data_IF_914210010476
#
_entry.id   IF_914210010476
#
_cell.length_a   1.000
_cell.length_b   1.000
_cell.length_c   1.000
_cell.angle_alpha   90.00
_cell.angle_beta   90.00
_cell.angle_gamma   90.00
#
_symmetry.space_group_name_H-M   'P 1'
#
loop_
_entity.id
_entity.type
_entity.pdbx_description
1 polymer ?
#
# COMPACT_ATOMS: atom_id res chain seq x y z
N UNK A 1 30.17 9.00 -10.26
CA UNK A 1 30.76 9.00 -12.04
C UNK A 1 30.37 10.36 -12.17
N UNK A 2 31.54 11.42 -12.60
CA UNK A 2 31.55 12.49 -13.14
C UNK A 2 30.63 13.18 -14.17
N UNK A 3 30.32 14.16 -13.97
CA UNK A 3 29.65 14.95 -15.42
C UNK A 3 29.60 14.22 -16.76
N UNK A 4 31.06 14.20 -17.73
CA UNK A 4 31.40 13.62 -18.83
C UNK A 4 30.58 12.14 -19.12
N UNK A 5 31.07 11.49 -17.96
CA UNK A 5 30.78 9.73 -17.82
C UNK A 5 29.73 9.82 -17.80
N UNK A 6 28.50 10.39 -17.42
CA UNK A 6 27.67 10.00 -16.96
C UNK A 6 26.42 10.73 -18.37
N UNK A 7 27.04 11.24 -19.09
CA UNK A 7 26.47 12.02 -20.57
C UNK A 7 26.30 10.65 -21.52
N UNK A 8 27.78 10.49 -21.40
CA UNK A 8 28.17 9.40 -22.08
C UNK A 8 27.47 7.79 -22.20
N UNK A 9 26.93 7.98 -20.84
CA UNK A 9 26.22 6.43 -20.68
C UNK A 9 24.80 7.04 -21.11
N UNK A 10 23.80 8.11 -20.53
CA UNK A 10 23.10 8.79 -21.29
C UNK A 10 22.70 8.49 -22.47
N UNK A 11 23.84 9.45 -23.28
CA UNK A 11 23.54 8.89 -24.90
C UNK A 11 24.10 7.61 -25.48
N UNK A 12 24.75 6.50 -24.68
CA UNK A 12 24.44 4.81 -25.45
C UNK A 12 23.04 4.73 -24.86
N UNK A 13 22.65 4.75 -24.03
CA UNK A 13 21.07 4.03 -23.70
C UNK A 13 20.08 4.75 -24.98
N UNK A 14 19.84 6.15 -24.96
CA UNK A 14 18.96 6.95 -25.36
C UNK A 14 19.12 7.16 -26.87
N UNK A 15 20.61 7.27 -27.00
CA UNK A 15 20.67 7.45 -28.54
C UNK A 15 20.63 8.85 -28.69
N UNK A 16 20.38 9.72 -27.70
CA UNK A 16 20.28 11.43 -27.74
C UNK A 16 21.03 12.13 -26.74
N UNK A 17 21.56 12.97 -26.63
CA UNK A 17 21.73 13.90 -25.87
C UNK A 17 20.98 14.04 -24.63
N UNK A 18 21.43 14.36 -23.26
CA UNK A 18 20.22 14.52 -22.21
C UNK A 18 20.22 16.26 -22.40
N UNK A 19 18.90 16.31 -22.28
CA UNK A 19 18.37 17.75 -21.97
C UNK A 19 18.65 18.31 -20.73
N UNK A 20 18.60 19.43 -20.52
CA UNK A 20 19.09 20.34 -19.21
C UNK A 20 18.35 20.14 -17.53
N UNK A 21 16.85 19.43 -18.11
CA UNK A 21 16.04 19.04 -16.96
C UNK A 21 16.97 17.77 -16.09
N UNK A 22 17.30 16.81 -17.23
CA UNK A 22 17.77 15.59 -17.19
C UNK A 22 19.02 15.52 -16.40
N UNK A 23 20.01 16.49 -16.77
CA UNK A 23 21.23 16.50 -15.94
C UNK A 23 21.08 17.21 -14.94
N UNK A 24 20.39 18.24 -14.56
CA UNK A 24 19.49 18.52 -13.21
C UNK A 24 19.13 17.13 -12.22
N UNK A 25 18.39 16.75 -12.50
CA UNK A 25 17.91 15.70 -11.89
C UNK A 25 19.10 14.50 -11.40
N UNK A 26 19.46 14.30 -12.62
CA UNK A 26 20.76 13.39 -12.14
C UNK A 26 21.94 14.03 -11.68
N UNK A 27 22.06 15.33 -12.04
CA UNK A 27 22.73 15.98 -10.33
C UNK A 27 22.11 16.07 -9.00
N UNK A 28 21.20 16.19 -8.60
CA UNK A 28 19.87 15.83 -7.36
C UNK A 28 19.74 14.28 -7.01
N UNK A 29 20.21 14.08 -8.15
CA UNK A 29 20.19 12.43 -7.66
C UNK A 29 20.90 11.58 -7.35
N UNK A 30 22.48 12.75 -7.68
CA UNK A 30 23.96 12.13 -7.10
C UNK A 30 24.32 11.51 -8.17
N UNK A 31 23.79 11.15 -9.34
CA UNK A 31 23.85 9.92 -10.41
C UNK A 31 25.41 10.36 -10.55
N UNK A 32 25.61 11.66 -10.81
CA UNK A 32 27.04 12.03 -11.11
C UNK A 32 27.60 13.42 -10.07
N UNK A 33 28.89 13.73 -9.94
CA UNK A 33 28.80 14.84 -9.34
C UNK A 33 29.92 16.01 -10.16
N UNK A 34 29.72 17.09 -9.67
CA UNK A 34 30.86 17.83 -10.61
C UNK A 34 32.36 18.29 -9.66
N UNK A 35 33.48 17.21 -10.04
CA UNK A 35 34.51 17.24 -9.45
C UNK A 35 35.01 18.83 -10.25
N UNK A 36 35.08 20.09 -9.13
CA UNK A 36 36.07 20.89 -9.11
C UNK A 36 35.13 22.22 -8.72
N UNK A 37 35.43 22.81 -7.97
CA UNK A 37 35.05 24.28 -7.71
C UNK A 37 33.85 24.74 -6.85
N UNK A 38 33.72 24.65 -5.63
CA UNK A 38 32.83 25.49 -4.95
C UNK A 38 32.14 26.42 -5.56
N UNK A 39 30.24 26.19 -6.10
CA UNK A 39 29.59 27.34 -6.49
C UNK A 39 29.12 27.58 -4.83
N UNK A 40 29.40 28.84 -4.12
CA UNK A 40 28.21 28.55 -3.04
C UNK A 40 27.28 29.52 -3.64
N UNK A 41 25.68 28.46 -3.85
CA UNK A 41 24.63 29.54 -4.25
C UNK A 41 24.54 29.89 -2.96
N UNK A 42 24.50 31.95 -2.78
CA UNK A 42 23.88 32.12 -2.33
C UNK A 42 22.90 33.09 -3.19
N UNK A 43 21.60 33.13 -2.05
CA UNK A 43 20.51 34.01 -2.93
C UNK A 43 21.01 35.27 -2.43
N UNK A 44 20.89 35.80 -3.82
CA UNK A 44 21.05 37.43 -4.05
C UNK A 44 19.37 37.58 -4.21
N UNK A 45 18.77 38.70 -3.31
CA UNK A 45 17.83 39.82 -3.62
C UNK A 45 18.57 40.91 -3.23
N UNK A 46 17.84 41.28 -4.54
CA UNK A 46 18.47 42.93 -4.62
C UNK A 46 18.10 43.64 -3.24
N UNK A 47 18.85 44.95 -2.60
CA UNK A 47 18.07 45.65 -2.10
C UNK A 47 19.17 46.76 -2.09
N UNK A 48 19.40 47.63 -2.74
CA UNK A 48 20.62 48.73 -2.49
C UNK A 48 19.86 49.66 -1.55
N UNK A 49 20.62 50.28 -0.66
CA UNK A 49 21.22 51.41 -0.88
C UNK A 49 22.61 51.68 0.26
N UNK A 50 23.55 51.78 0.70
CA UNK A 50 24.41 52.36 0.49
C UNK A 50 24.51 52.74 2.64
N UNK A 51 25.55 52.88 2.93
CA UNK A 51 26.21 53.85 4.02
C UNK A 51 27.32 52.97 5.49
N UNK A 52 28.70 53.54 5.03
CA UNK A 52 29.20 53.11 6.02
C UNK A 52 29.80 52.01 7.47
N UNK A 53 31.21 52.01 6.62
CA UNK A 53 31.67 51.07 7.89
C UNK A 53 32.00 52.40 9.01
N UNK A 54 32.63 52.05 10.17
CA UNK A 54 33.94 50.99 10.67
C UNK A 54 33.39 50.10 11.95
N UNK A 55 34.49 49.24 11.88
CA UNK A 55 34.54 48.20 13.43
C UNK A 55 35.21 49.21 13.79
N UNK A 56 35.86 49.02 15.52
CA UNK A 56 35.85 48.03 16.66
C UNK A 56 35.96 48.04 17.89
N UNK A 57 35.91 46.92 18.78
CA UNK A 57 36.35 47.24 20.08
C UNK A 57 35.57 46.83 21.47
N UNK A 58 36.15 45.69 22.39
CA UNK A 58 36.24 45.82 23.79
C UNK A 58 34.95 46.02 25.08
N UNK A 59 35.06 45.05 26.02
CA UNK A 59 35.80 43.91 26.77
C UNK A 59 34.89 43.94 28.18
N UNK A 60 34.91 43.34 28.70
CA UNK A 60 35.17 42.98 30.08
C UNK A 60 33.26 42.87 30.67
N UNK A 61 32.87 42.73 31.56
CA UNK A 61 33.10 41.83 32.42
C UNK A 61 32.23 42.08 33.70
N UNK A 62 31.31 40.68 34.49
CA UNK A 62 32.16 40.45 35.64
C UNK A 62 31.13 39.82 36.42
N UNK A 63 31.57 38.35 37.07
CA UNK A 63 31.34 37.75 38.34
C UNK A 63 30.43 38.29 39.45
N UNK A 64 29.07 37.45 40.15
CA UNK A 64 29.34 36.60 41.38
C UNK A 64 28.29 36.14 41.47
N UNK A 65 28.22 34.81 42.28
CA UNK A 65 27.59 34.12 42.80
C UNK A 65 27.90 34.07 44.19
N UNK A 66 26.48 33.69 45.31
CA UNK A 66 26.27 32.55 45.64
C UNK A 66 24.88 32.20 46.54
N UNK A 67 23.97 31.14 46.76
CA UNK A 67 23.70 30.23 47.78
C UNK A 67 22.92 30.62 48.29
N UNK A 68 21.74 29.30 48.72
CA UNK A 68 21.08 28.31 49.65
C UNK A 68 19.98 29.38 50.58
N UNK A 69 18.96 28.81 51.11
CA UNK A 69 18.43 27.83 51.78
C UNK A 69 16.92 27.96 51.56
N UNK A 70 15.96 27.01 52.36
CA UNK A 70 14.85 26.55 51.89
C UNK A 70 13.56 26.64 53.40
N UNK A 71 12.21 27.19 52.84
CA UNK A 71 11.25 26.54 54.07
C UNK A 71 9.86 26.24 53.58
N UNK A 72 9.27 25.30 54.04
CA UNK A 72 7.94 25.19 53.28
C UNK A 72 6.73 25.33 54.52
N UNK A 73 5.37 25.12 54.39
CA UNK A 73 4.50 24.54 55.18
C UNK A 73 3.53 25.60 55.21
N UNK A 74 2.54 25.76 54.54
CA UNK A 74 0.71 25.16 54.31
C UNK A 74 -0.14 26.01 55.17
N UNK A 75 -1.38 26.37 55.52
CA UNK A 75 -2.55 25.97 54.12
C UNK A 75 -3.13 26.95 54.32
N UNK A 76 -3.87 27.50 53.23
CA UNK A 76 -5.26 27.85 53.51
C UNK A 76 -6.31 27.17 51.86
N UNK A 77 -6.82 26.24 51.96
CA UNK A 77 -7.86 25.56 50.64
C UNK A 77 -8.86 26.63 49.92
N UNK A 78 -8.34 26.93 48.90
CA UNK A 78 -9.58 27.60 47.92
C UNK A 78 -9.89 26.76 46.78
N UNK A 79 -11.42 26.63 46.33
CA UNK A 79 -12.23 26.08 45.74
C UNK A 79 -11.63 26.15 44.72
N UNK A 80 -11.88 25.17 43.68
CA UNK A 80 -11.82 25.20 42.53
C UNK A 80 -12.54 26.22 41.10
N UNK A 81 -11.54 26.60 40.39
CA UNK A 81 -11.98 27.29 39.46
C UNK A 81 -11.19 26.85 37.79
N UNK A 82 -11.70 26.20 36.85
CA UNK A 82 -11.90 25.52 36.18
C UNK A 82 -10.19 26.72 35.22
N UNK A 83 -8.98 26.04 35.28
CA UNK A 83 -7.86 26.52 34.29
C UNK A 83 -6.87 26.41 35.17
N UNK A 84 -6.14 24.89 35.48
CA UNK A 84 -4.54 24.96 35.86
C UNK A 84 -4.20 23.10 35.32
N UNK A 85 -4.39 22.90 34.23
CA UNK A 85 -4.00 21.89 33.92
C UNK A 85 -3.27 22.05 32.70
N UNK A 86 -2.40 23.08 32.03
CA UNK A 86 -1.84 23.35 31.06
C UNK A 86 -0.25 23.58 31.48
N UNK A 87 0.28 23.00 31.56
CA UNK A 87 1.87 22.81 32.30
C UNK A 87 2.44 21.86 32.23
N UNK A 88 2.15 20.26 31.81
CA UNK A 88 2.78 19.00 31.79
C UNK A 88 2.79 18.64 30.22
N UNK A 89 1.62 18.93 29.61
CA UNK A 89 1.21 18.51 28.18
C UNK A 89 1.78 18.87 26.88
N UNK A 90 2.97 20.37 27.49
CA UNK A 90 3.03 20.36 25.79
C UNK A 90 4.34 20.19 25.52
N UNK A 91 5.23 19.30 26.74
CA UNK A 91 6.90 18.70 25.90
C UNK A 91 6.35 17.41 24.84
N UNK A 92 5.26 16.76 24.80
CA UNK A 92 4.92 16.03 24.15
C UNK A 92 4.35 16.57 22.64
N UNK A 93 3.67 17.42 22.74
CA UNK A 93 3.00 18.20 21.73
C UNK A 93 4.08 19.09 20.41
N UNK A 94 5.20 19.20 20.90
CA UNK A 94 6.17 20.28 20.01
C UNK A 94 6.76 18.92 19.68
N UNK A 95 6.69 17.36 19.26
CA UNK A 95 7.44 16.73 18.75
C UNK A 95 6.75 16.27 17.57
N UNK A 96 5.08 16.28 17.38
CA UNK A 96 4.28 16.17 16.72
C UNK A 96 4.37 17.90 15.49
N UNK A 97 4.96 18.58 16.02
CA UNK A 97 5.01 20.10 15.35
C UNK A 97 6.16 20.39 14.20
N UNK A 98 7.22 19.44 14.43
CA UNK A 98 8.28 19.63 13.51
C UNK A 98 8.31 18.11 12.22
N UNK A 99 7.37 17.12 13.09
CA UNK A 99 7.08 15.52 11.58
C UNK A 99 6.13 16.30 10.77
N UNK A 100 5.39 17.85 10.34
CA UNK A 100 4.29 17.72 9.62
C UNK A 100 4.82 18.30 8.73
N UNK A 101 5.65 17.26 8.11
CA UNK A 101 6.01 17.22 6.51
C UNK A 101 4.90 16.33 6.25
N UNK A 102 3.98 17.17 5.75
CA UNK A 102 2.84 16.47 5.10
C UNK A 102 3.05 16.44 3.60
N UNK A 103 3.64 15.24 3.37
CA UNK A 103 3.77 14.89 1.91
C UNK A 103 2.19 14.55 2.02
N UNK A 104 1.67 15.77 0.91
CA UNK A 104 0.83 16.08 0.49
C UNK A 104 0.97 14.65 -0.54
N UNK A 105 -0.79 13.98 -0.33
CA UNK A 105 -0.34 12.28 -1.35
C UNK A 105 -0.25 13.04 -3.05
N UNK A 106 1.04 12.85 -3.37
CA UNK A 106 1.48 12.05 -4.97
C UNK A 106 2.09 10.84 -4.80
N UNK A 107 0.68 10.19 -4.99
CA UNK A 107 0.92 8.47 -5.57
C UNK A 107 0.87 8.62 -6.82
N UNK A 108 1.45 9.53 -7.78
CA UNK A 108 2.28 9.79 -9.07
C UNK A 108 4.04 8.95 -8.55
N UNK A 109 4.11 8.49 -7.46
CA UNK A 109 5.45 7.87 -7.12
C UNK A 109 5.48 6.29 -6.72
N UNK A 110 4.58 5.99 -6.40
CA UNK A 110 4.66 4.55 -5.84
C UNK A 110 3.24 3.94 -7.05
N UNK A 111 4.22 2.30 -7.15
CA UNK A 111 3.26 1.58 -8.30
C UNK A 111 2.18 0.79 -7.03
N UNK A 112 1.92 1.21 -5.62
CA UNK A 112 1.06 0.28 -4.98
C UNK A 112 -0.70 0.02 -4.91
N UNK A 113 -1.18 1.19 -5.92
CA UNK A 113 -2.61 0.82 -6.23
C UNK A 113 -2.93 0.23 -6.97
N UNK A 114 -3.68 -0.46 -6.30
CA UNK A 114 -4.68 -1.35 -7.15
C UNK A 114 -4.80 -2.62 -6.20
N UNK A 115 -4.98 -3.57 -6.47
CA UNK A 115 -5.29 -5.30 -5.62
C UNK A 115 -4.31 -6.31 -5.93
N UNK A 116 -3.73 -6.48 -4.66
CA UNK A 116 -2.50 -7.05 -3.97
C UNK A 116 -3.29 -8.42 -3.84
N UNK A 117 -2.80 -9.76 -4.21
CA UNK A 117 -3.50 -11.05 -3.83
C UNK A 117 -2.54 -11.81 -3.50
N UNK A 118 -1.95 -12.71 -2.54
CA UNK A 118 -1.08 -13.79 -2.37
C UNK A 118 -1.47 -15.55 -2.84
N UNK A 119 -0.14 -16.19 -2.21
CA UNK A 119 -1.10 -17.79 -2.49
C UNK A 119 -1.76 -18.21 -1.73
N UNK A 120 -2.41 -17.87 -0.92
CA UNK A 120 -3.23 -17.96 0.23
C UNK A 120 -5.05 -17.30 0.09
N UNK A 121 -5.14 -16.34 -1.04
CA UNK A 121 -5.64 -16.00 -1.80
C UNK A 121 -6.55 -14.72 -0.94
N UNK A 122 -5.57 -14.01 -0.04
CA UNK A 122 -6.17 -13.10 1.08
C UNK A 122 -5.45 -11.88 0.01
N UNK A 123 -6.47 -10.88 0.30
CA UNK A 123 -6.71 -9.78 -0.94
C UNK A 123 -6.68 -8.36 -0.05
N UNK A 124 -5.64 -7.80 -0.83
CA UNK A 124 -5.48 -6.32 -0.14
C UNK A 124 -5.78 -5.20 -1.03
N UNK A 125 -6.31 -4.21 -1.19
CA UNK A 125 -6.40 -3.14 -1.71
C UNK A 125 -5.69 -1.67 -1.48
N UNK A 126 -4.86 -1.16 -2.12
CA UNK A 126 -4.60 0.23 -1.89
C UNK A 126 -5.23 0.66 -3.16
N UNK A 127 -6.43 1.89 -2.32
CA UNK A 127 -6.82 3.12 -2.97
C UNK A 127 -6.36 4.23 -3.00
N UNK A 128 -5.53 4.65 -3.85
CA UNK A 128 -4.35 5.20 -3.61
C UNK A 128 -4.84 7.06 -4.55
N UNK A 129 -5.45 8.10 -3.64
CA UNK A 129 -5.71 8.85 -4.07
C UNK A 129 -5.33 10.43 -3.33
N UNK A 130 -5.25 11.42 -4.35
CA UNK A 130 -4.29 13.13 -3.89
C UNK A 130 -4.74 13.17 -2.24
N UNK A 131 -6.41 12.69 -1.87
CA UNK A 131 -7.20 12.64 -1.19
C UNK A 131 -7.65 11.60 -0.61
N UNK A 132 -7.80 11.10 0.65
CA UNK A 132 -8.99 10.04 1.30
C UNK A 132 -8.70 8.70 0.92
N UNK A 133 -6.82 8.23 0.37
CA UNK A 133 -6.38 7.07 0.05
C UNK A 133 -7.08 5.91 1.17
N UNK A 134 -7.36 5.31 0.99
CA UNK A 134 -8.04 3.75 1.59
C UNK A 134 -6.92 2.81 1.40
N UNK A 135 -7.13 1.93 2.55
CA UNK A 135 -6.58 0.58 2.74
C UNK A 135 -7.97 -0.65 2.87
N UNK A 136 -8.10 -1.15 2.25
CA UNK A 136 -8.56 -2.19 2.26
C UNK A 136 -7.60 -3.73 2.79
N UNK A 137 -8.40 -4.41 4.04
CA UNK A 137 -7.60 -5.64 3.68
C UNK A 137 -9.09 -6.76 4.42
N UNK A 138 -10.15 -7.53 3.03
CA UNK A 138 -10.84 -8.46 3.66
C UNK A 138 -11.71 -7.04 4.19
N UNK A 139 -12.33 -7.40 5.80
CA UNK A 139 -13.88 -6.73 5.19
C UNK A 139 -13.84 -5.41 6.27
N UNK A 140 -12.30 -4.84 5.78
CA UNK A 140 -12.01 -3.45 6.44
C UNK A 140 -11.90 -3.03 5.73
N UNK A 141 -11.94 -1.47 6.20
CA UNK A 141 -11.31 0.02 5.33
C UNK A 141 -11.00 0.51 6.52
N UNK A 142 -9.50 1.35 6.02
CA UNK A 142 -8.75 1.98 6.54
C UNK A 142 -8.41 3.22 6.02
N UNK A 143 -8.13 4.88 6.88
CA UNK A 143 -7.83 5.99 6.06
C UNK A 143 -6.29 5.43 6.31
N UNK A 144 -5.49 5.80 5.28
CA UNK A 144 -4.30 5.69 4.72
C UNK A 144 -3.76 6.97 5.40
N UNK A 145 -2.83 7.44 6.25
CA UNK A 145 -2.37 8.53 7.01
C UNK A 145 -0.92 8.99 6.56
N UNK A 146 -0.12 7.87 6.04
CA UNK A 146 1.37 8.40 5.79
C UNK A 146 1.69 6.99 4.97
N UNK A 147 2.28 7.36 3.84
CA UNK A 147 3.24 6.42 2.80
C UNK A 147 4.47 7.25 2.91
N UNK A 148 5.52 6.41 3.04
CA UNK A 148 7.08 6.86 3.20
C UNK A 148 7.77 5.76 2.60
N UNK A 149 8.73 6.14 2.13
CA UNK A 149 9.53 5.56 1.16
C UNK A 149 10.99 5.76 1.63
N UNK A 150 12.09 5.33 0.98
CA UNK A 150 13.04 5.40 1.06
C UNK A 150 14.09 5.15 2.29
N UNK A 151 15.53 6.24 2.59
CA UNK A 151 16.69 5.69 3.18
C UNK A 151 16.18 5.14 4.88
N UNK A 152 15.32 6.28 5.26
CA UNK A 152 14.73 5.94 6.62
C UNK A 152 14.23 5.07 6.79
N UNK A 153 12.90 4.54 5.90
CA UNK A 153 12.18 3.29 5.78
C UNK A 153 12.82 2.29 5.81
N UNK A 154 13.51 1.87 5.05
CA UNK A 154 14.58 0.93 4.55
C UNK A 154 15.53 0.80 6.03
N UNK A 155 16.21 1.80 6.70
CA UNK A 155 16.87 1.70 8.27
C UNK A 155 15.92 1.08 9.27
N UNK A 156 14.31 1.95 9.31
CA UNK A 156 13.53 1.46 9.96
C UNK A 156 12.94 -0.48 9.84
N UNK A 157 13.30 -0.75 8.74
CA UNK A 157 12.74 -1.74 8.11
C UNK A 157 13.50 -2.88 8.78
N UNK A 158 15.06 -2.55 8.99
CA UNK A 158 16.32 -3.19 9.10
C UNK A 158 16.54 -3.03 11.08
N UNK A 159 15.82 -2.87 11.72
CA UNK A 159 16.15 -2.42 13.09
C UNK A 159 14.90 -3.16 13.01
N UNK A 160 13.50 -3.24 12.71
CA UNK A 160 12.68 -4.20 13.16
C UNK A 160 12.81 -5.64 12.69
N UNK A 161 13.41 -6.16 11.92
CA UNK A 161 13.27 -7.51 11.25
C UNK A 161 14.58 -7.96 12.60
N UNK A 162 15.71 -7.00 12.49
CA UNK A 162 16.49 -7.35 13.80
C UNK A 162 15.86 -7.60 15.39
N UNK A 163 15.14 -7.03 15.37
CA UNK A 163 14.62 -7.43 16.71
C UNK A 163 13.26 -8.45 16.80
N UNK A 164 12.57 -8.60 15.57
CA UNK A 164 12.22 -10.10 15.70
C UNK A 164 12.65 -11.41 15.20
N UNK A 165 13.77 -11.49 14.24
CA UNK A 165 14.34 -12.48 13.68
C UNK A 165 15.13 -13.23 14.76
N UNK A 166 15.45 -14.10 15.29
CA UNK A 166 16.61 -14.35 16.34
C UNK A 166 17.88 -14.47 16.21
N UNK A 167 18.17 -12.99 15.76
CA UNK A 167 19.55 -12.77 15.24
C UNK A 167 20.23 -13.30 13.65
N UNK A 168 19.17 -13.79 13.34
CA UNK A 168 19.41 -13.97 11.63
C UNK A 168 19.37 -12.81 10.96
N UNK A 169 18.58 -12.04 10.97
CA UNK A 169 18.03 -11.43 9.84
C UNK A 169 18.76 -9.81 10.20
N UNK A 170 19.74 -9.41 9.61
CA UNK A 170 20.31 -7.66 9.99
C UNK A 170 20.24 -6.87 9.32
N UNK A 171 19.64 -6.82 8.05
CA UNK A 171 19.60 -6.51 7.03
C UNK A 171 18.40 -6.65 5.43
N UNK A 172 18.38 -5.76 4.65
CA UNK A 172 17.48 -6.31 3.49
C UNK A 172 18.19 -7.64 2.57
N UNK A 173 19.64 -7.26 2.65
CA UNK A 173 19.94 -8.08 1.68
C UNK A 173 19.97 -9.79 2.48
N UNK A 174 20.28 -9.61 3.76
CA UNK A 174 20.22 -11.37 4.68
C UNK A 174 18.51 -11.41 4.17
N UNK A 175 17.48 -10.57 4.43
CA UNK A 175 16.15 -10.93 4.17
C UNK A 175 15.92 -11.56 3.15
N UNK A 176 16.58 -11.15 1.62
CA UNK A 176 16.19 -11.12 0.49
C UNK A 176 17.32 -12.62 0.00
N UNK A 177 18.26 -12.50 0.75
CA UNK A 177 18.64 -13.99 0.75
C UNK A 177 18.15 -14.92 0.92
N UNK A 178 17.75 -15.02 2.50
CA UNK A 178 17.34 -16.34 2.63
C UNK A 178 16.08 -16.86 2.23
N UNK A 179 15.34 -15.74 1.38
CA UNK A 179 14.05 -15.90 1.08
C UNK A 179 14.18 -15.48 -0.70
N UNK A 180 15.24 -15.75 -0.84
CA UNK A 180 15.18 -15.13 -2.31
C UNK A 180 14.09 -14.55 -3.27
N UNK A 181 14.34 -13.22 -2.63
CA UNK A 181 13.67 -12.08 -3.03
C UNK A 181 14.67 -11.27 -3.30
N UNK A 182 14.22 -9.69 -4.47
CA UNK A 182 14.83 -8.88 -4.61
C UNK A 182 14.47 -7.40 -4.79
N UNK A 183 14.70 -7.13 -3.22
CA UNK A 183 13.71 -5.91 -2.85
C UNK A 183 14.49 -4.61 -3.80
N UNK A 184 13.76 -3.65 -4.66
CA UNK A 184 13.83 -2.78 -5.36
C UNK A 184 13.63 -1.84 -4.24
N UNK A 185 12.79 -1.54 -3.59
CA UNK A 185 11.97 -0.81 -2.86
C UNK A 185 11.14 -0.88 -1.29
N UNK A 186 11.43 -0.22 -0.97
CA UNK A 186 10.80 -0.46 0.73
C UNK A 186 9.94 0.99 1.03
N UNK A 187 8.56 0.39 1.17
CA UNK A 187 7.29 1.45 1.18
C UNK A 187 6.96 1.29 2.68
N UNK A 188 6.67 2.25 3.55
CA UNK A 188 5.57 2.18 4.50
C UNK A 188 4.12 3.00 4.47
N UNK A 189 3.32 2.00 4.36
CA UNK A 189 1.70 2.19 4.47
C UNK A 189 1.04 2.43 6.06
N UNK A 190 1.24 3.48 6.33
CA UNK A 190 0.78 3.69 8.29
C UNK A 190 -1.12 3.95 7.67
N UNK A 191 -1.84 3.16 8.57
CA UNK A 191 -3.22 4.13 8.76
C UNK A 191 -2.94 4.45 10.17
N UNK A 192 -4.45 4.42 10.60
CA UNK A 192 -4.58 4.89 12.36
C UNK A 192 -4.58 4.15 13.13
N UNK A 193 -4.67 2.37 12.73
CA UNK A 193 -4.56 1.47 13.73
C UNK A 193 -3.53 0.46 13.00
N UNK A 194 -2.66 0.08 11.50
CA UNK A 194 -2.10 -0.60 11.02
C UNK A 194 -1.09 -0.36 10.38
N UNK A 195 0.09 -0.71 10.12
CA UNK A 195 1.54 -0.33 9.22
C UNK A 195 1.77 -1.39 8.56
N UNK A 196 2.00 -1.45 7.48
CA UNK A 196 2.75 -2.69 6.28
C UNK A 196 4.00 -1.53 5.97
N UNK A 197 4.69 -3.09 5.48
CA UNK A 197 6.47 -2.66 4.92
C UNK A 197 5.56 -3.20 3.66
N UNK A 198 5.91 -2.71 2.61
CA UNK A 198 5.93 -3.06 1.23
C UNK A 198 7.38 -3.30 0.41
N UNK A 199 7.69 -4.28 0.99
CA UNK A 199 8.69 -4.71 -0.06
C UNK A 199 8.44 -5.03 -1.56
N UNK A 200 9.15 -3.83 -2.44
CA UNK A 200 8.42 -3.77 -3.96
C UNK A 200 9.50 -4.32 -4.71
N UNK A 201 9.27 -5.82 -5.10
CA UNK A 201 10.73 -6.47 -6.15
C UNK A 201 10.84 -6.27 -7.53
N UNK A 202 12.06 -6.55 -7.99
CA UNK A 202 12.31 -5.97 -8.85
C UNK A 202 11.18 -6.51 -9.66
N UNK A 203 10.69 -7.79 -9.99
CA UNK A 203 9.73 -8.12 -11.33
C UNK A 203 8.17 -7.75 -10.79
N UNK A 204 8.07 -7.07 -10.23
CA UNK A 204 6.60 -6.21 -10.02
C UNK A 204 6.02 -7.19 -8.88
N UNK A 205 6.23 -7.79 -8.32
CA UNK A 205 5.46 -8.42 -7.24
C UNK A 205 5.48 -7.54 -6.06
N UNK A 206 5.35 -8.03 -4.87
CA UNK A 206 5.45 -7.47 -3.42
C UNK A 206 5.34 -8.20 -2.28
N UNK A 207 6.35 -8.40 -1.24
CA UNK A 207 6.07 -8.79 -0.27
C UNK A 207 5.73 -7.81 1.02
N UNK A 208 4.75 -7.99 1.57
CA UNK A 208 3.84 -7.32 2.07
C UNK A 208 3.64 -7.91 3.72
N UNK A 209 4.57 -6.90 4.36
CA UNK A 209 4.14 -7.72 6.05
C UNK A 209 3.40 -6.74 6.95
N UNK A 210 3.06 -6.92 7.98
CA UNK A 210 2.51 -5.74 9.19
C UNK A 210 3.43 -5.17 9.62
N UNK A 211 3.50 -4.22 10.27
CA UNK A 211 4.88 -3.49 10.95
C UNK A 211 5.65 -4.07 12.69
N UNK A 212 4.45 -4.94 12.93
CA UNK A 212 5.18 -5.96 13.71
C UNK A 212 5.81 -7.11 13.54
N UNK A 213 5.76 -7.09 11.98
CA UNK A 213 6.79 -8.55 11.15
C UNK A 213 5.56 -10.12 12.11
N UNK A 214 4.57 -9.90 12.15
CA UNK A 214 3.81 -10.99 12.73
C UNK A 214 4.41 -12.33 11.84
N UNK A 215 4.24 -12.40 10.32
CA UNK A 215 4.58 -13.25 9.09
C UNK A 215 6.30 -13.70 9.95
N UNK A 216 7.26 -12.82 9.89
CA UNK A 216 8.30 -13.48 10.16
C UNK A 216 8.84 -14.01 11.56
N UNK A 217 7.98 -14.13 12.46
CA UNK A 217 7.86 -14.31 13.66
C UNK A 217 6.99 -16.18 13.45
N UNK A 218 6.36 -15.71 13.03
CA UNK A 218 5.22 -16.72 12.84
C UNK A 218 5.68 -18.60 11.77
N UNK A 219 5.94 -17.56 10.72
CA UNK A 219 6.25 -18.35 9.49
C UNK A 219 7.68 -18.25 8.82
N UNK A 220 8.40 -17.39 9.61
CA UNK A 220 9.48 -16.95 8.76
C UNK A 220 11.11 -18.33 8.64
N UNK A 221 10.52 -19.47 9.54
CA UNK A 221 11.64 -20.86 9.67
C UNK A 221 11.09 -21.59 8.75
N UNK A 222 9.74 -21.42 7.89
CA UNK A 222 9.42 -21.93 6.93
C UNK A 222 9.58 -21.09 6.01
N UNK A 223 10.64 -21.66 4.75
CA UNK A 223 10.38 -20.23 3.38
C UNK A 223 9.03 -20.43 2.61
N UNK A 224 8.09 -21.48 2.20
CA UNK A 224 7.38 -21.92 1.36
C UNK A 224 6.21 -21.31 2.04
N UNK A 225 6.12 -21.51 3.25
CA UNK A 225 4.69 -21.16 3.64
C UNK A 225 4.76 -19.69 3.96
N UNK A 226 5.81 -18.93 4.64
CA UNK A 226 5.75 -17.69 4.60
C UNK A 226 5.79 -16.81 3.34
N UNK A 227 6.33 -17.29 2.48
CA UNK A 227 6.49 -16.76 0.82
C UNK A 227 4.70 -17.07 0.14
N UNK A 228 4.01 -18.30 0.32
CA UNK A 228 2.52 -18.14 0.47
C UNK A 228 1.90 -16.88 0.94
N UNK A 229 1.98 -16.65 2.48
CA UNK A 229 1.51 -15.42 2.71
C UNK A 229 1.75 -14.21 2.79
N UNK A 230 3.15 -13.71 1.95
CA UNK A 230 3.55 -12.59 1.94
C UNK A 230 3.77 -12.10 1.26
N UNK A 231 3.92 -13.09 -0.24
CA UNK A 231 4.34 -12.84 -1.17
C UNK A 231 3.25 -12.59 -2.28
N UNK A 232 2.65 -11.14 -2.78
CA UNK A 232 1.66 -10.37 -3.14
C UNK A 232 1.95 -10.38 -4.85
N UNK A 233 1.11 -10.95 -5.30
CA UNK A 233 1.02 -10.57 -7.25
C UNK A 233 -0.29 -9.37 -7.08
N UNK A 234 0.17 -8.49 -8.19
CA UNK A 234 -1.29 -7.40 -8.35
C UNK A 234 -2.12 -8.83 -9.70
N UNK A 235 -3.36 -8.28 -9.18
CA UNK A 235 -4.27 -8.50 -9.73
C UNK A 235 -5.36 -7.57 -10.54
N UNK A 236 -6.20 -8.62 -11.83
CA UNK A 236 -7.17 -7.25 -12.17
C UNK A 236 -8.70 -7.92 -11.90
N UNK A 237 -9.26 -7.02 -11.56
CA UNK A 237 -10.23 -7.34 -11.77
C UNK A 237 -11.48 -7.47 -13.17
N UNK A 238 -11.66 -8.44 -13.36
CA UNK A 238 -12.22 -8.63 -14.79
C UNK A 238 -13.67 -7.22 -14.83
N UNK A 239 -13.72 -6.35 -16.24
CA UNK A 239 -14.02 -5.53 -16.25
C UNK A 239 -15.85 -5.68 -16.45
N UNK A 240 -15.76 -6.76 -16.91
CA UNK A 240 -17.32 -7.24 -16.61
C UNK A 240 -18.25 -7.32 -15.06
N UNK A 241 -17.65 -7.10 -13.87
CA UNK A 241 -17.62 -7.31 -12.54
C UNK A 241 -17.49 -5.69 -12.48
N UNK A 242 -16.90 -5.04 -12.80
CA UNK A 242 -16.86 -3.72 -12.32
C UNK A 242 -17.74 -2.05 -12.55
N UNK A 243 -18.97 -1.94 -11.46
CA UNK A 243 -20.16 -1.41 -11.73
C UNK A 243 -21.15 -1.01 -10.60
N UNK A 244 -22.39 -0.92 -10.91
CA UNK A 244 -23.55 -1.04 -9.98
C UNK A 244 -24.17 -1.64 -10.24
N UNK A 245 -24.56 -2.52 -9.07
CA UNK A 245 -25.51 -3.69 -8.90
C UNK A 245 -27.01 -3.56 -8.10
N UNK A 246 -27.65 -4.39 -8.50
CA UNK A 246 -29.30 -4.55 -7.40
C UNK A 246 -28.58 -6.54 -7.16
N UNK A 247 -28.71 -7.03 -6.10
CA UNK A 247 -28.42 -8.07 -5.42
C UNK A 247 -29.99 -8.42 -5.27
N UNK A 248 -30.10 -9.83 -5.48
CA UNK A 248 -31.08 -10.77 -5.84
C UNK A 248 -30.67 -12.05 -5.25
N UNK A 249 -31.89 -12.74 -4.61
CA UNK A 249 -31.90 -14.38 -3.68
C UNK A 249 -32.02 -15.28 -5.06
N UNK A 250 -32.62 -16.54 -4.61
CA UNK A 250 -32.49 -17.68 -4.84
C UNK A 250 -33.88 -17.51 -5.49
N UNK A 251 -34.70 -16.84 -4.89
CA UNK A 251 -36.28 -16.56 -4.91
C UNK A 251 -36.86 -15.50 -6.06
N UNK A 252 -35.42 -14.90 -6.39
CA UNK A 252 -35.52 -13.41 -7.36
C UNK A 252 -35.96 -11.87 -6.54
N UNK A 253 -36.17 -12.50 -4.78
CA UNK A 253 -35.94 -11.19 -4.05
C UNK A 253 -35.46 -10.61 -4.66
N UNK A 254 -35.20 -9.00 -4.38
CA UNK A 254 -34.85 -8.31 -4.26
C UNK A 254 -33.44 -7.87 -2.71
N UNK A 255 -32.75 -8.29 -2.56
CA UNK A 255 -31.81 -8.03 -1.17
C UNK A 255 -31.12 -6.43 -1.00
N UNK A 256 -30.81 -5.80 -2.02
CA UNK A 256 -30.11 -4.55 -1.96
C UNK A 256 -29.14 -4.19 -3.27
N UNK A 257 -28.25 -3.25 -2.85
CA UNK A 257 -27.24 -2.89 -3.93
C UNK A 257 -25.85 -3.02 -3.75
N UNK A 258 -25.07 -3.59 -4.28
CA UNK A 258 -23.56 -3.45 -4.25
C UNK A 258 -22.75 -2.59 -5.32
N UNK A 259 -21.83 -2.62 -5.06
CA UNK A 259 -20.95 -1.90 -6.10
C UNK A 259 -19.55 -2.51 -5.71
N UNK A 260 -18.88 -2.65 -7.01
CA UNK A 260 -17.67 -3.30 -7.27
C UNK A 260 -16.77 -2.10 -8.25
N UNK A 261 -15.48 -1.71 -7.28
CA UNK A 261 -14.59 -1.02 -8.28
C UNK A 261 -13.85 -1.56 -9.03
N UNK A 262 -12.75 -0.85 -9.82
CA UNK A 262 -12.07 -1.13 -10.66
C UNK A 262 -10.86 -1.80 -10.42
N UNK A 263 -10.59 -2.05 -8.45
CA UNK A 263 -9.34 -2.26 -7.78
C UNK A 263 -10.31 -3.44 -6.92
N UNK A 264 -11.39 -3.90 -7.41
CA UNK A 264 -12.34 -5.37 -6.72
C UNK A 264 -12.68 -4.77 -5.79
N UNK A 265 -12.35 -3.82 -4.71
CA UNK A 265 -13.00 -3.19 -3.30
C UNK A 265 -15.43 -3.64 -4.11
N UNK A 266 -15.57 -4.59 -3.24
CA UNK A 266 -17.25 -4.59 -3.29
C UNK A 266 -17.18 -3.71 -2.14
N UNK A 267 -18.56 -2.67 -1.93
CA UNK A 267 -19.37 -1.87 -1.26
C UNK A 267 -20.99 -2.52 -1.10
N UNK A 268 -21.73 -2.66 -0.10
CA UNK A 268 -23.11 -2.97 0.06
C UNK A 268 -23.39 -1.83 0.65
N UNK A 269 -24.86 -1.68 0.74
CA UNK A 269 -25.88 -0.85 1.53
C UNK A 269 -25.68 -1.35 3.09
N UNK A 270 -25.40 -1.64 3.44
CA UNK A 270 -24.86 -2.28 4.28
C UNK A 270 -23.40 -1.83 5.37
N UNK A 271 -22.78 -0.64 5.23
CA UNK A 271 -21.49 -0.21 5.21
C UNK A 271 -20.36 -1.45 5.13
N UNK A 272 -20.70 -2.66 4.65
CA UNK A 272 -19.90 -3.39 4.65
C UNK A 272 -19.37 -3.73 3.41
N UNK A 273 -17.87 -3.97 3.76
CA UNK A 273 -17.05 -3.96 2.33
C UNK A 273 -15.92 -5.45 2.38
N UNK A 274 -16.05 -5.74 1.35
CA UNK A 274 -15.38 -7.39 1.15
C UNK A 274 -14.51 -6.71 -0.26
N UNK A 275 -13.31 -8.00 -0.94
CA UNK A 275 -12.62 -8.03 -1.97
C UNK A 275 -13.00 -8.91 -2.71
N UNK A 276 -13.27 -8.52 -3.79
CA UNK A 276 -13.53 -9.27 -5.19
C UNK A 276 -12.29 -10.30 -5.47
N UNK A 277 -11.48 -11.78 -5.79
CA UNK A 277 -10.61 -12.06 -6.72
C UNK A 277 -10.98 -13.42 -7.55
N UNK A 278 -11.73 -12.75 -8.39
CA UNK A 278 -12.27 -13.63 -9.39
C UNK A 278 -11.42 -13.94 -9.91
N UNK A 279 -11.06 -15.00 -10.42
CA UNK A 279 -10.44 -15.99 -11.32
C UNK A 279 -11.26 -16.75 -12.08
N UNK A 280 -10.60 -16.46 -13.99
CA UNK A 280 -11.21 -17.35 -14.75
C UNK A 280 -11.47 -18.91 -14.89
N UNK A 281 -12.12 -19.32 -14.81
CA UNK A 281 -12.11 -20.81 -14.73
C UNK A 281 -11.44 -21.95 -14.93
N UNK A 282 -10.72 -21.37 -16.16
CA UNK A 282 -9.21 -21.79 -17.04
C UNK A 282 -7.78 -21.29 -15.97
N UNK A 283 -8.19 -20.36 -15.48
CA UNK A 283 -6.82 -20.20 -14.48
C UNK A 283 -7.00 -21.09 -12.92
N UNK A 284 -7.99 -20.83 -12.59
CA UNK A 284 -8.85 -21.54 -11.54
C UNK A 284 -8.18 -22.69 -11.36
N UNK A 285 -8.55 -23.68 -12.83
CA UNK A 285 -8.23 -25.35 -13.28
C UNK A 285 -7.09 -25.54 -13.49
N UNK A 286 -6.16 -24.90 -13.27
CA UNK A 286 -4.57 -25.45 -13.51
C UNK A 286 -4.00 -26.27 -12.59
N UNK A 287 -3.45 -27.46 -13.24
CA UNK A 287 -3.35 -28.50 -12.13
C UNK A 287 -1.89 -28.11 -11.62
N UNK A 288 -1.23 -28.89 -11.15
CA UNK A 288 0.20 -28.26 -9.72
C UNK A 288 1.11 -28.27 -10.72
N UNK A 289 1.23 -28.61 -11.82
CA UNK A 289 2.38 -28.33 -13.31
C UNK A 289 2.36 -26.95 -14.02
N UNK A 290 1.15 -26.14 -13.71
CA UNK A 290 0.84 -24.71 -14.32
C UNK A 290 0.41 -25.25 -15.46
N UNK A 291 0.12 -26.51 -16.08
CA UNK A 291 -0.42 -27.02 -17.40
C UNK A 291 -2.77 -26.85 -17.00
N UNK A 292 -3.38 -25.97 -17.95
CA UNK A 292 -4.85 -26.03 -17.90
C UNK A 292 -5.39 -27.29 -18.72
N UNK A 293 -5.77 -28.16 -18.06
CA UNK A 293 -6.58 -29.60 -18.37
C UNK A 293 -7.87 -28.94 -19.08
N UNK A 294 -7.73 -28.91 -20.31
CA UNK A 294 -8.78 -28.49 -21.41
C UNK A 294 -10.42 -30.02 -20.76
N UNK A 295 -9.77 -30.88 -21.05
CA UNK A 295 -11.07 -31.92 -20.41
C UNK A 295 -11.54 -31.62 -18.96
N UNK A 296 -10.72 -31.00 -18.35
CA UNK A 296 -11.27 -30.76 -16.80
C UNK A 296 -12.03 -29.39 -17.01
N UNK A 297 -11.44 -28.59 -17.50
CA UNK A 297 -11.93 -27.08 -17.48
C UNK A 297 -13.44 -27.74 -18.27
N UNK A 298 -13.98 -28.43 -19.60
CA UNK A 298 -15.14 -28.60 -20.09
C UNK A 298 -15.71 -28.98 -19.10
N UNK A 299 -15.79 -30.41 -18.48
CA UNK A 299 -16.11 -30.69 -17.83
C UNK A 299 -17.11 -30.29 -16.60
N UNK A 300 -16.37 -29.01 -16.08
CA UNK A 300 -16.39 -27.99 -15.01
C UNK A 300 -17.44 -27.22 -15.20
N UNK A 301 -16.91 -26.37 -16.80
CA UNK A 301 -18.39 -25.84 -17.71
C UNK A 301 -19.55 -26.02 -18.06
N UNK A 302 -19.51 -27.51 -18.03
CA UNK A 302 -20.91 -28.31 -18.87
C UNK A 302 -21.63 -28.44 -17.63
N UNK A 303 -20.88 -28.50 -16.21
CA UNK A 303 -21.79 -28.69 -14.89
C UNK A 303 -22.39 -27.63 -14.51
N UNK A 304 -21.16 -26.37 -15.12
CA UNK A 304 -22.11 -25.06 -13.86
C UNK A 304 -23.20 -24.53 -15.28
N UNK A 305 -22.76 -24.91 -16.41
CA UNK A 305 -23.94 -24.56 -17.59
C UNK A 305 -25.06 -25.35 -17.38
N UNK A 306 -25.25 -26.67 -17.06
CA UNK A 306 -26.56 -27.21 -16.66
C UNK A 306 -27.42 -26.39 -15.65
N UNK A 307 -26.29 -26.16 -14.38
CA UNK A 307 -26.84 -25.53 -13.09
C UNK A 307 -27.70 -24.24 -13.84
N UNK A 308 -26.97 -23.58 -14.62
CA UNK A 308 -27.36 -22.13 -15.05
C UNK A 308 -28.84 -22.09 -15.68
N UNK A 309 -28.63 -23.18 -16.75
CA UNK A 309 -29.71 -23.48 -17.81
C UNK A 309 -31.05 -24.04 -16.83
N UNK A 310 -31.07 -24.61 -15.68
CA UNK A 310 -32.32 -25.00 -15.19
C UNK A 310 -32.92 -23.87 -14.48
N UNK A 311 -32.31 -22.58 -14.06
CA UNK A 311 -32.97 -21.22 -13.78
C UNK A 311 -32.54 -20.29 -15.41
N UNK A 312 -33.19 -21.00 -16.14
CA UNK A 312 -33.12 -19.95 -17.19
C UNK A 312 -31.53 -19.28 -17.85
N UNK A 313 -30.91 -19.33 -17.63
CA UNK A 313 -29.63 -18.23 -17.77
C UNK A 313 -28.66 -19.31 -18.73
N UNK A 314 -27.67 -18.48 -19.62
CA UNK A 314 -26.69 -19.45 -20.61
C UNK A 314 -25.23 -18.06 -20.33
N UNK A 315 -24.45 -19.12 -19.84
CA UNK A 315 -22.95 -18.47 -20.43
C UNK A 315 -22.81 -18.61 -21.57
N UNK A 316 -22.57 -17.92 -22.71
CA UNK A 316 -21.63 -18.07 -23.73
C UNK A 316 -20.55 -18.80 -24.33
N UNK A 317 -19.32 -19.30 -22.75
CA UNK A 317 -18.16 -19.94 -22.93
C UNK A 317 -17.78 -19.92 -21.61
N UNK A 318 -16.88 -20.81 -21.44
CA UNK A 318 -15.88 -20.82 -20.14
C UNK A 318 -15.27 -19.52 -19.45
N UNK A 319 -14.91 -19.02 -20.69
CA UNK A 319 -14.44 -17.50 -20.26
C UNK A 319 -15.71 -16.44 -19.94
N UNK A 320 -16.31 -16.94 -19.29
CA UNK A 320 -17.99 -15.96 -18.68
C UNK A 320 -17.59 -16.47 -17.40
N UNK A 321 -17.13 -17.65 -17.22
CA UNK A 321 -17.44 -18.41 -15.66
C UNK A 321 -15.81 -18.26 -14.77
N UNK A 322 -16.33 -17.45 -13.66
CA UNK A 322 -15.15 -17.20 -12.91
C UNK A 322 -15.25 -18.11 -11.62
N UNK A 323 -14.20 -18.03 -10.66
CA UNK A 323 -14.72 -18.72 -9.43
C UNK A 323 -13.70 -17.32 -8.73
N UNK A 324 -14.73 -17.33 -7.81
CA UNK A 324 -14.14 -16.32 -5.81
C UNK A 324 -13.12 -17.03 -4.98
N UNK A 325 -12.52 -16.51 -5.29
CA UNK A 325 -11.23 -17.68 -4.63
C UNK A 325 -11.13 -17.59 -2.75
N UNK A 326 -12.06 -16.66 -2.21
CA UNK A 326 -12.34 -16.20 -1.36
C UNK A 326 -13.22 -17.07 -0.37
N UNK A 327 -14.54 -17.55 -1.69
CA UNK A 327 -16.28 -17.66 -0.73
C UNK A 327 -16.51 -18.96 -1.69
N UNK A 328 -15.53 -19.41 -2.58
CA UNK A 328 -15.90 -20.56 -3.10
C UNK A 328 -17.62 -20.91 -4.16
N UNK A 329 -17.54 -19.28 -4.46
CA UNK A 329 -18.56 -19.30 -5.57
C UNK A 329 -17.78 -19.38 -6.66
N UNK A 330 -18.75 -20.22 -7.91
CA UNK A 330 -18.64 -19.59 -9.17
C UNK A 330 -19.36 -18.58 -9.67
N UNK A 331 -19.40 -17.80 -10.07
CA UNK A 331 -19.27 -16.31 -10.72
C UNK A 331 -19.70 -16.57 -12.13
N UNK A 332 -20.54 -16.42 -13.14
CA UNK A 332 -21.38 -16.59 -14.47
C UNK A 332 -21.81 -15.22 -14.87
N UNK A 333 -20.82 -14.77 -15.91
CA UNK A 333 -21.13 -13.44 -16.27
C UNK A 333 -22.23 -13.80 -17.81
N UNK A 334 -23.70 -13.51 -17.51
CA UNK A 334 -24.76 -14.03 -18.24
C UNK A 334 -25.06 -12.32 -19.34
N UNK A 335 -26.40 -12.64 -20.08
CA UNK A 335 -26.91 -11.75 -20.60
C UNK A 335 -26.51 -10.61 -21.23
N UNK A 336 -25.14 -10.82 -21.76
CA UNK A 336 -24.40 -10.27 -22.37
C UNK A 336 -23.33 -9.07 -21.21
N UNK A 337 -23.38 -9.46 -20.29
CA UNK A 337 -22.79 -8.50 -19.04
C UNK A 337 -23.82 -8.02 -18.11
N UNK A 338 -24.73 -8.35 -18.37
CA UNK A 338 -25.80 -7.45 -17.74
C UNK A 338 -26.26 -8.10 -16.12
N UNK A 339 -26.10 -9.35 -16.00
CA UNK A 339 -25.92 -10.24 -14.88
C UNK A 339 -25.26 -11.11 -14.61
N UNK A 340 -24.68 -11.15 -13.42
CA UNK A 340 -23.90 -12.54 -12.65
C UNK A 340 -24.46 -12.81 -12.26
N UNK A 341 -24.29 -14.63 -12.23
CA UNK A 341 -25.48 -15.65 -11.78
C UNK A 341 -23.52 -15.73 -10.73
N UNK A 342 -24.28 -16.39 -9.37
CA UNK A 342 -23.90 -16.91 -8.30
C UNK A 342 -24.26 -18.07 -7.88
N UNK A 343 -22.99 -18.83 -8.02
CA UNK A 343 -23.44 -20.62 -7.69
C UNK A 343 -22.59 -21.02 -6.90
N UNK A 344 -23.23 -21.35 -5.49
CA UNK A 344 -21.83 -22.58 -4.43
C UNK A 344 -21.69 -23.46 -4.58
N UNK A 345 -20.41 -23.38 -5.01
CA UNK A 345 -19.16 -24.72 -6.06
C UNK A 345 -19.30 -25.76 -4.20
N UNK A 346 -19.27 -25.21 -3.20
CA UNK A 346 -19.59 -25.98 -1.98
C UNK A 346 -20.68 -27.34 -2.08
N UNK A 347 -21.91 -26.96 -2.36
CA UNK A 347 -22.93 -27.81 -2.08
C UNK A 347 -23.74 -28.05 -3.59
N UNK A 348 -22.67 -27.90 -4.69
CA UNK A 348 -22.46 -28.91 -5.97
C UNK A 348 -23.28 -28.16 -7.03
N UNK A 349 -22.38 -26.73 -7.15
CA UNK A 349 -23.12 -25.15 -8.21
C UNK A 349 -24.66 -25.08 -7.32
N UNK A 350 -24.98 -24.34 -6.29
CA UNK A 350 -26.51 -24.42 -6.36
C UNK A 350 -26.63 -22.71 -6.60
N UNK A 351 -27.13 -22.92 -6.98
CA UNK A 351 -27.58 -21.67 -7.22
C UNK A 351 -28.10 -20.75 -5.94
N UNK A 352 -27.78 -19.66 -5.98
CA UNK A 352 -27.80 -18.66 -4.76
C UNK A 352 -28.88 -17.25 -5.48
N UNK A 353 -29.06 -16.94 -6.20
CA UNK A 353 -28.67 -15.75 -6.77
C UNK A 353 -28.06 -15.27 -7.72
N UNK A 354 -28.33 -13.80 -8.15
CA UNK A 354 -27.42 -12.72 -8.92
C UNK A 354 -27.54 -12.01 -8.88
N UNK A 355 -26.57 -10.73 -9.09
CA UNK A 355 -26.56 -9.28 -9.61
C UNK A 355 -26.55 -8.99 -10.74
N UNK A 356 -27.85 -8.13 -10.74
CA UNK A 356 -27.92 -7.19 -11.87
C UNK A 356 -27.76 -5.68 -11.99
N UNK A 357 -27.07 -5.43 -13.40
CA UNK A 357 -26.53 -4.26 -13.70
C UNK A 357 -27.43 -3.23 -13.37
N UNK A 358 -27.35 -2.24 -12.44
CA UNK A 358 -28.06 -0.79 -12.44
C UNK A 358 -27.61 0.18 -13.67
N UNK A 359 -28.09 -0.13 -14.62
CA UNK A 359 -28.16 0.54 -15.79
C UNK A 359 -28.36 2.46 -15.61
N UNK A 360 -27.99 3.10 -15.81
CA UNK A 360 -27.66 4.45 -15.28
C UNK A 360 -28.82 4.86 -16.38
#
# INVERSE_FOLDING_TARGET
MNRKEWIEYFEAINNRKPTIQECQQALLNGEFVIEGKQATFSNNGNSVTEGAMPLPNQMTGQMVNPAYSQQMVFVKKKKFGKKTFIGLGIALFLVVATSLGLFLFSSKGTNLGGLWVNGNNDGLVYDLKEKNSKLFTGYREDNIKEVTLGKKVRQEFERSIKAVSDSKLKSIADFDKKYQFHTKEIILVKTERYGYYNLVQKDGTNVILDIGLSEVFSHGSNTKEFKKRCLFYKAEVPKAFVGNWKKFDEDDDAEGKATISENGVISTDSDDTDILIAKPLREYLVNKSGKVDNDKVQKAFDKIQKSLKSHGYQAKSVNDIYHDERSSYYLAVVDGGKRIVILEDSYGDLYSGYIEREDK
#
